data_IF_346320567602
#
_entry.id   IF_346320567602
#
_cell.length_a   1.000
_cell.length_b   1.000
_cell.length_c   1.000
_cell.angle_alpha   90.00
_cell.angle_beta   90.00
_cell.angle_gamma   90.00
#
_symmetry.space_group_name_H-M   'P 1'
#
loop_
_entity.id
_entity.type
_entity.pdbx_description
1 polymer ?
#
# COMPACT_ATOMS: atom_id res chain seq x y z
N UNK A 1 -40.35 3.45 26.03
CA UNK A 1 -39.69 4.34 26.30
C UNK A 1 -37.90 4.27 26.20
N UNK A 2 -37.43 4.44 25.04
CA UNK A 2 -36.32 3.88 24.79
C UNK A 2 -35.42 5.17 24.85
N UNK A 3 -34.52 4.38 25.73
CA UNK A 3 -33.32 6.02 25.91
C UNK A 3 -32.08 5.65 25.20
N UNK A 4 -32.15 6.47 24.46
CA UNK A 4 -30.76 6.20 23.50
C UNK A 4 -29.57 6.84 24.58
N UNK A 5 -28.68 5.43 24.54
CA UNK A 5 -27.05 6.05 24.98
C UNK A 5 -27.06 7.04 23.82
N UNK A 6 -25.66 7.55 24.43
CA UNK A 6 -24.87 8.69 23.52
C UNK A 6 -23.73 8.21 23.60
N UNK A 7 -23.16 7.15 22.65
CA UNK A 7 -21.93 7.38 22.47
C UNK A 7 -20.74 8.54 22.75
N UNK A 8 -20.37 8.90 23.71
CA UNK A 8 -18.76 9.60 23.62
C UNK A 8 -17.78 8.52 23.17
N UNK A 9 -17.95 8.32 21.60
CA UNK A 9 -16.44 7.81 21.30
C UNK A 9 -15.95 9.27 20.24
N UNK A 10 -15.29 10.05 21.72
CA UNK A 10 -14.42 11.11 21.16
C UNK A 10 -13.54 10.96 22.16
N UNK A 11 -12.02 10.65 21.52
CA UNK A 11 -10.64 11.02 21.74
C UNK A 11 -9.49 10.60 20.89
N UNK A 12 -9.89 9.05 20.72
CA UNK A 12 -8.73 8.63 19.50
C UNK A 12 -8.45 9.12 18.53
N UNK A 13 -9.24 9.82 17.57
CA UNK A 13 -9.22 10.29 16.40
C UNK A 13 -8.10 11.45 15.68
N UNK A 14 -7.72 11.83 17.10
CA UNK A 14 -6.73 13.28 16.74
C UNK A 14 -5.11 13.23 17.21
N UNK A 15 -4.45 11.98 16.98
CA UNK A 15 -2.96 11.52 17.04
C UNK A 15 -2.55 11.46 15.28
N UNK A 16 -3.49 11.09 14.24
CA UNK A 16 -3.10 10.68 13.05
C UNK A 16 -3.67 12.02 11.76
N UNK A 17 -2.49 12.34 11.26
CA UNK A 17 -3.27 13.36 9.89
C UNK A 17 -3.77 12.46 9.21
N UNK A 18 -4.48 12.50 7.96
CA UNK A 18 -4.72 12.11 6.85
C UNK A 18 -4.20 12.97 5.84
N UNK A 19 -3.56 12.28 5.20
CA UNK A 19 -2.68 12.82 3.94
C UNK A 19 -3.38 12.60 2.34
N UNK A 20 -3.72 14.24 1.68
CA UNK A 20 -4.62 14.16 0.58
C UNK A 20 -4.11 12.88 -0.05
N UNK A 21 -3.81 11.80 0.10
CA UNK A 21 -3.59 10.48 -0.63
C UNK A 21 -4.46 8.89 0.21
N UNK A 22 -4.78 9.80 1.21
CA UNK A 22 -5.64 8.62 2.15
C UNK A 22 -4.71 7.97 3.05
N UNK A 23 -3.39 8.50 3.24
CA UNK A 23 -2.57 7.71 4.46
C UNK A 23 -2.63 8.21 5.24
N UNK A 24 -2.32 7.48 6.26
CA UNK A 24 -2.83 8.05 8.03
C UNK A 24 -1.03 8.20 8.30
N UNK A 25 -0.69 9.31 8.87
CA UNK A 25 0.62 9.83 9.19
C UNK A 25 0.76 10.27 10.68
N UNK A 26 1.22 9.16 11.70
CA UNK A 26 1.27 9.75 12.97
C UNK A 26 1.96 11.11 13.13
N UNK A 27 1.25 11.84 14.06
CA UNK A 27 1.74 13.10 14.12
C UNK A 27 3.00 13.33 15.52
N UNK A 28 4.09 14.05 15.21
CA UNK A 28 4.75 14.02 16.12
C UNK A 28 6.20 12.75 15.75
N UNK A 29 6.06 11.64 14.90
CA UNK A 29 6.58 10.67 14.23
C UNK A 29 7.45 11.83 13.43
N UNK A 30 8.88 10.93 13.49
CA UNK A 30 10.03 10.87 12.51
C UNK A 30 9.41 10.85 10.87
N UNK A 31 8.55 9.73 10.56
CA UNK A 31 7.82 9.91 8.71
C UNK A 31 6.58 11.32 8.82
N UNK A 32 6.65 11.88 9.97
CA UNK A 32 5.75 13.55 9.75
C UNK A 32 6.36 14.18 9.62
N UNK A 33 7.75 14.25 10.47
CA UNK A 33 8.83 15.29 10.13
C UNK A 33 9.22 15.39 8.87
N UNK A 34 9.79 13.95 7.36
CA UNK A 34 9.84 13.73 6.42
C UNK A 34 9.20 14.18 5.14
N UNK A 35 8.02 13.90 6.16
CA UNK A 35 6.66 14.56 5.14
C UNK A 35 6.38 16.01 5.07
N UNK A 36 6.30 16.32 6.62
CA UNK A 36 6.36 17.80 5.99
C UNK A 36 7.76 18.51 5.66
N UNK A 37 8.59 18.11 5.30
CA UNK A 37 10.20 18.47 4.45
C UNK A 37 9.58 18.65 2.76
N UNK A 38 8.89 16.65 2.52
CA UNK A 38 8.57 16.88 1.06
C UNK A 38 7.13 17.78 0.80
N UNK A 39 6.82 18.37 1.72
CA UNK A 39 5.09 18.92 1.54
C UNK A 39 5.32 20.46 1.32
N UNK A 40 4.40 21.07 0.86
CA UNK A 40 3.95 22.46 0.87
C UNK A 40 2.68 23.38 1.52
N UNK A 41 1.80 22.34 1.42
CA UNK A 41 0.89 22.83 2.44
C UNK A 41 0.25 21.08 2.96
N UNK A 42 -0.63 21.27 4.45
CA UNK A 42 -1.74 20.87 4.74
C UNK A 42 -2.97 21.67 5.19
N UNK A 43 -4.28 20.49 5.76
CA UNK A 43 -5.01 20.54 6.22
C UNK A 43 -4.84 19.97 7.88
N UNK A 44 -5.30 21.07 8.52
CA UNK A 44 -5.01 20.16 9.89
C UNK A 44 -6.96 20.84 10.82
N UNK A 45 -7.34 19.13 11.02
CA UNK A 45 -8.62 19.35 11.64
C UNK A 45 -8.48 19.08 12.97
N UNK A 46 -9.52 19.86 14.01
CA UNK A 46 -9.29 19.16 15.13
C UNK A 46 -10.52 20.16 15.41
N UNK A 47 -11.16 19.13 16.71
CA UNK A 47 -12.60 19.38 17.56
C UNK A 47 -13.57 19.09 17.14
N UNK A 48 -14.73 19.16 17.45
CA UNK A 48 -15.78 18.31 16.93
C UNK A 48 -16.23 19.16 15.72
N UNK A 49 -16.86 18.31 14.38
CA UNK A 49 -17.09 18.72 13.32
C UNK A 49 -16.51 19.87 12.71
N UNK A 50 -14.62 19.25 13.12
CA UNK A 50 -13.77 20.58 12.37
C UNK A 50 -13.91 22.17 12.69
N UNK A 51 -14.53 22.39 13.35
CA UNK A 51 -14.32 23.79 13.69
C UNK A 51 -13.40 24.76 14.50
N UNK A 52 -12.44 23.86 14.50
CA UNK A 52 -11.03 24.16 14.51
C UNK A 52 -9.71 23.90 13.63
N UNK A 53 -10.38 23.61 12.33
CA UNK A 53 -9.70 23.83 11.14
C UNK A 53 -8.71 24.79 10.96
N UNK A 54 -8.11 24.15 9.75
CA UNK A 54 -7.33 25.18 9.19
C UNK A 54 -6.53 25.26 7.98
N UNK A 55 -5.90 25.69 7.08
CA UNK A 55 -4.77 25.05 6.32
C UNK A 55 -3.22 25.63 6.37
N UNK A 56 -2.32 24.65 7.00
CA UNK A 56 -0.50 24.90 6.98
C UNK A 56 -0.17 25.11 5.77
N UNK A 57 0.97 26.16 5.62
CA UNK A 57 1.34 26.66 4.27
C UNK A 57 2.83 26.86 4.56
N UNK A 58 3.61 26.08 4.07
CA UNK A 58 5.00 26.01 3.83
C UNK A 58 5.67 27.57 3.14
N UNK A 59 6.13 28.48 3.58
CA UNK A 59 6.78 30.13 3.04
C UNK A 59 8.27 30.22 3.44
N UNK A 60 9.02 30.12 1.77
CA UNK A 60 10.33 30.60 2.00
C UNK A 60 11.31 31.79 2.65
N UNK A 61 11.60 31.97 3.82
CA UNK A 61 12.20 33.50 4.10
C UNK A 61 13.44 33.40 4.15
N UNK A 62 14.34 34.02 3.58
CA UNK A 62 15.62 34.06 3.05
C UNK A 62 15.89 32.88 3.48
N UNK A 63 15.95 31.89 2.56
CA UNK A 63 15.84 30.64 2.54
C UNK A 63 15.85 29.54 3.55
N UNK A 64 15.05 29.95 4.50
CA UNK A 64 14.55 29.43 5.53
C UNK A 64 12.59 29.35 5.55
N UNK A 65 12.49 27.99 5.73
CA UNK A 65 10.72 27.55 5.48
C UNK A 65 10.49 28.03 6.82
N UNK A 66 9.55 27.90 7.03
CA UNK A 66 8.54 28.13 8.04
C UNK A 66 6.96 28.17 7.46
N UNK A 67 6.72 27.34 8.55
CA UNK A 67 4.82 27.01 8.77
C UNK A 67 3.87 27.88 9.05
N UNK A 68 2.76 28.65 8.24
CA UNK A 68 1.94 29.50 8.68
C UNK A 68 0.50 28.42 8.75
N UNK A 69 -0.26 28.90 9.25
CA UNK A 69 -1.63 28.67 9.79
C UNK A 69 -2.15 29.33 8.74
N UNK A 70 -3.25 28.83 7.63
CA UNK A 70 -4.09 29.76 7.11
C UNK A 70 -5.54 29.45 7.28
N UNK A 71 -6.44 30.24 7.57
CA UNK A 71 -8.25 30.58 7.75
C UNK A 71 -8.76 31.41 7.34
N UNK A 72 -9.52 31.49 6.79
CA UNK A 72 -10.96 32.52 6.88
C UNK A 72 -11.90 32.41 7.62
N UNK A 73 -11.60 33.73 8.35
CA UNK A 73 -13.10 33.95 9.71
C UNK A 73 -13.85 35.35 9.15
N UNK A 74 -14.71 35.07 8.89
CA UNK A 74 -15.57 36.20 8.58
C UNK A 74 -15.42 36.69 7.56
N UNK A 75 -14.97 36.42 6.27
CA UNK A 75 -14.40 37.26 5.61
C UNK A 75 -12.92 37.39 4.96
N UNK A 76 -12.47 37.54 6.59
CA UNK A 76 -10.77 38.11 6.30
C UNK A 76 -10.25 36.93 6.39
N UNK A 77 -8.80 36.89 6.09
CA UNK A 77 -7.80 35.93 5.78
C UNK A 77 -6.89 36.14 7.21
N UNK A 78 -7.06 35.07 8.41
CA UNK A 78 -6.04 34.90 9.27
C UNK A 78 -4.88 33.85 9.17
N UNK A 79 -3.78 34.60 8.99
CA UNK A 79 -2.47 34.13 9.04
C UNK A 79 -1.42 33.82 10.93
N UNK A 80 -0.80 32.83 10.95
CA UNK A 80 -0.17 32.69 12.39
C UNK A 80 0.69 31.48 11.97
N UNK A 81 1.67 32.38 12.62
CA UNK A 81 3.12 31.75 12.53
C UNK A 81 3.00 30.19 13.44
N UNK A 82 3.42 29.04 13.03
CA UNK A 82 3.10 27.70 13.46
C UNK A 82 4.82 27.85 13.89
N UNK A 83 5.65 27.52 12.81
CA UNK A 83 7.09 27.05 13.59
C UNK A 83 8.10 26.46 12.00
N UNK A 84 8.97 26.37 12.16
CA UNK A 84 10.04 25.49 11.57
C UNK A 84 9.29 24.01 11.65
N UNK A 85 9.50 23.68 10.16
CA UNK A 85 9.40 21.76 10.63
C UNK A 85 9.39 21.13 11.79
N UNK A 86 10.08 21.26 12.79
CA UNK A 86 10.74 20.56 13.51
C UNK A 86 10.06 20.61 14.91
N UNK A 87 9.69 22.31 14.55
CA UNK A 87 8.90 22.90 15.63
C UNK A 87 7.53 22.38 15.20
N UNK A 88 6.85 22.00 14.27
CA UNK A 88 5.19 21.46 14.43
C UNK A 88 5.52 20.72 14.47
N UNK A 89 4.42 20.43 16.28
CA UNK A 89 4.09 19.28 16.83
C UNK A 89 2.80 19.01 16.73
N UNK A 90 1.59 18.50 17.06
CA UNK A 90 0.53 18.12 17.66
C UNK A 90 0.30 19.35 18.50
N UNK A 91 0.63 19.41 19.96
CA UNK A 91 0.32 20.41 21.06
C UNK A 91 0.34 21.61 20.09
N UNK A 92 1.39 22.36 19.00
CA UNK A 92 1.64 23.49 18.74
C UNK A 92 0.36 23.64 17.10
N UNK A 93 0.07 22.77 16.64
CA UNK A 93 -0.62 22.75 15.85
C UNK A 93 -2.48 23.02 16.42
N UNK A 94 -2.95 22.29 17.48
CA UNK A 94 -3.52 22.89 18.26
C UNK A 94 -3.99 23.67 19.16
N UNK A 95 -2.76 24.73 19.53
CA UNK A 95 -2.62 25.92 20.24
C UNK A 95 -3.15 26.73 19.54
N UNK A 96 -1.98 26.59 18.16
CA UNK A 96 -2.72 27.80 16.54
C UNK A 96 -4.28 27.52 16.85
N UNK A 97 -4.91 25.66 16.06
CA UNK A 97 -6.23 25.99 16.02
C UNK A 97 -7.07 26.97 16.78
N UNK A 98 -6.70 27.00 18.23
CA UNK A 98 -7.50 27.93 19.62
C UNK A 98 -7.09 29.21 18.97
N UNK A 99 -5.83 29.50 18.64
CA UNK A 99 -5.54 31.14 18.13
C UNK A 99 -6.20 31.58 16.95
N UNK A 100 -5.66 30.93 15.96
CA UNK A 100 -6.20 31.51 14.57
C UNK A 100 -8.18 32.03 14.46
N UNK A 101 -8.60 31.58 15.68
CA UNK A 101 -9.91 31.75 15.46
C UNK A 101 -10.29 32.98 16.48
N UNK A 102 -9.26 33.91 16.66
CA UNK A 102 -9.43 34.85 17.51
C UNK A 102 -9.18 35.88 16.40
N UNK A 103 -10.22 37.20 16.95
CA UNK A 103 -9.78 38.35 16.23
C UNK A 103 -8.51 39.17 16.71
N UNK A 104 -7.88 39.81 15.96
CA UNK A 104 -6.69 40.74 16.23
C UNK A 104 -7.06 41.38 16.94
N UNK A 105 -6.20 40.96 18.64
CA UNK A 105 -6.34 42.13 19.75
C UNK A 105 -5.51 43.34 19.59
N UNK A 106 -6.19 44.00 19.37
CA UNK A 106 -5.94 45.56 19.09
C UNK A 106 -5.18 45.86 20.24
N UNK A 107 -4.19 46.23 20.82
CA UNK A 107 -3.32 46.39 21.85
C UNK A 107 -3.44 47.89 21.92
N UNK A 108 -4.72 48.01 23.01
CA UNK A 108 -4.67 49.54 23.98
C UNK A 108 -3.67 49.66 24.69
N UNK A 109 -3.51 50.83 24.69
CA UNK A 109 -2.33 51.29 25.49
C UNK A 109 -2.69 51.14 27.03
N UNK A 110 -2.46 50.85 27.99
CA UNK A 110 -3.20 51.37 29.36
C UNK A 110 -2.43 52.66 30.00
N UNK A 111 -3.51 53.41 29.81
CA UNK A 111 -2.91 54.96 31.14
C UNK A 111 -3.78 54.58 32.33
N UNK A 112 -2.75 54.93 33.63
CA UNK A 112 -2.79 54.66 34.66
C UNK A 112 -3.19 56.22 35.15
N UNK A 113 -3.61 56.54 35.93
CA UNK A 113 -4.56 57.42 36.24
C UNK A 113 -4.64 56.98 37.93
N UNK A 114 -3.69 57.34 38.65
CA UNK A 114 -3.82 57.33 40.40
C UNK A 114 -3.44 58.99 40.35
N UNK A 115 -4.71 59.77 41.30
CA UNK A 115 -4.50 60.43 42.17
C UNK A 115 -5.77 61.19 42.79
N UNK A 116 -6.04 60.73 44.02
CA UNK A 116 -6.79 61.94 45.14
C UNK A 116 -6.40 60.86 46.33
N UNK A 117 -5.89 61.40 47.37
CA UNK A 117 -5.19 60.82 48.85
C UNK A 117 -6.29 61.97 49.50
N UNK A 118 -7.44 61.31 50.41
CA UNK A 118 -8.51 62.05 51.37
C UNK A 118 -7.44 62.76 52.20
N UNK A 119 -7.37 63.42 53.45
CA UNK A 119 -6.32 64.24 54.23
C UNK A 119 -6.98 63.15 55.14
N UNK A 120 -5.91 63.18 56.31
CA UNK A 120 -5.91 61.74 57.55
C UNK A 120 -7.68 61.95 58.28
N UNK A 121 -8.00 63.05 58.34
CA UNK A 121 -9.31 63.15 59.28
C UNK A 121 -10.39 62.21 58.13
N UNK A 122 -10.35 62.57 56.43
CA UNK A 122 -11.15 61.59 55.64
C UNK A 122 -11.02 61.07 56.18
N UNK A 123 -9.77 60.14 56.17
CA UNK A 123 -9.32 58.55 56.22
C UNK A 123 -9.82 58.01 57.52
N UNK A 124 -9.83 59.15 58.67
CA UNK A 124 -10.38 58.52 59.80
C UNK A 124 -11.99 58.24 59.87
N UNK A 125 -12.31 59.39 58.99
CA UNK A 125 -13.85 59.40 59.03
C UNK A 125 -14.57 58.15 57.87
N UNK A 126 -13.62 57.81 57.10
CA UNK A 126 -13.93 56.16 56.42
C UNK A 126 -13.52 55.31 57.66
N UNK A 127 -12.68 55.25 57.61
CA UNK A 127 -12.01 53.81 58.64
C UNK A 127 -13.28 53.95 60.09
N UNK A 128 -13.67 54.83 60.26
CA UNK A 128 -14.97 55.05 61.48
C UNK A 128 -16.24 54.63 61.13
N UNK A 129 -16.37 54.52 59.52
CA UNK A 129 -17.66 54.49 58.88
C UNK A 129 -17.52 52.87 58.64
N UNK A 130 -16.35 52.28 58.08
CA UNK A 130 -16.26 51.13 58.01
C UNK A 130 -16.27 50.20 59.33
N UNK A 131 -15.80 50.51 60.06
CA UNK A 131 -15.57 49.75 61.50
C UNK A 131 -17.44 49.96 62.53
N UNK A 132 -17.76 50.93 61.67
CA UNK A 132 -19.17 50.90 61.79
C UNK A 132 -20.07 49.32 61.31
N UNK A 133 -19.59 49.84 59.74
CA UNK A 133 -20.20 48.67 58.96
C UNK A 133 -19.75 47.28 59.42
N UNK A 134 -18.34 47.24 59.70
CA UNK A 134 -18.25 45.75 60.56
C UNK A 134 -18.76 45.72 61.95
N UNK A 135 -18.85 46.42 62.36
CA UNK A 135 -19.25 46.31 63.61
C UNK A 135 -21.48 46.11 63.49
N UNK A 136 -21.94 46.60 62.60
CA UNK A 136 -22.82 45.88 62.16
C UNK A 136 -22.93 44.60 61.52
N UNK A 137 -22.31 44.26 60.97
CA UNK A 137 -21.73 42.59 60.62
C UNK A 137 -21.88 41.72 61.45
N UNK A 138 -22.28 41.84 62.47
CA UNK A 138 -22.26 40.95 63.99
C UNK A 138 -23.41 39.86 63.39
N UNK A 139 -22.88 39.15 61.97
CA UNK A 139 -23.62 37.92 61.65
C UNK A 139 -22.70 37.26 61.60
N UNK A 140 -22.26 36.67 63.07
CA UNK A 140 -21.72 36.03 63.55
C UNK A 140 -22.75 34.45 64.05
N UNK A 141 -23.82 35.10 63.95
CA UNK A 141 -25.58 34.49 64.23
C UNK A 141 -26.02 33.80 62.90
N UNK A 142 -25.56 34.42 61.65
CA UNK A 142 -25.99 34.68 60.51
C UNK A 142 -25.17 33.50 59.51
N UNK A 143 -24.07 33.18 59.79
CA UNK A 143 -22.97 32.33 59.29
C UNK A 143 -23.04 30.75 60.12
N UNK A 144 -23.49 31.17 60.99
CA UNK A 144 -23.90 29.26 61.78
C UNK A 144 -25.51 28.60 61.07
N UNK A 145 -26.15 29.26 60.48
CA UNK A 145 -27.98 29.36 59.82
C UNK A 145 -27.58 29.16 58.67
N UNK A 146 -26.61 29.23 58.06
CA UNK A 146 -25.78 29.16 56.52
C UNK A 146 -25.32 27.73 56.23
N UNK A 147 -24.87 27.11 57.41
CA UNK A 147 -24.15 25.83 57.26
C UNK A 147 -24.77 24.81 57.15
N UNK A 148 -26.11 25.00 56.56
CA UNK A 148 -26.89 23.69 55.81
C UNK A 148 -26.93 23.79 54.90
N UNK A 149 -25.36 24.33 53.99
CA UNK A 149 -24.83 23.71 52.84
C UNK A 149 -25.20 22.37 52.99
N UNK A 150 -26.16 21.74 52.84
CA UNK A 150 -26.22 20.21 52.53
C UNK A 150 -25.20 19.34 52.15
N UNK A 151 -24.25 18.89 52.98
CA UNK A 151 -23.20 18.03 53.13
C UNK A 151 -23.71 17.26 52.32
N UNK A 152 -23.03 16.90 50.94
CA UNK A 152 -23.46 15.82 49.85
C UNK A 152 -22.61 14.90 51.16
N UNK A 153 -22.59 13.46 51.06
CA UNK A 153 -22.55 12.22 51.80
C UNK A 153 -20.95 12.15 50.78
N UNK A 154 -19.71 12.42 51.53
CA UNK A 154 -18.65 12.11 51.50
C UNK A 154 -18.37 10.58 51.45
N UNK A 155 -19.25 9.96 51.40
CA UNK A 155 -19.16 8.55 51.22
C UNK A 155 -19.71 8.15 49.51
N UNK A 156 -20.85 8.84 49.44
CA UNK A 156 -20.81 8.63 47.71
C UNK A 156 -19.74 8.57 46.98
N UNK A 157 -19.32 10.37 47.08
CA UNK A 157 -18.05 10.85 46.28
C UNK A 157 -16.82 9.16 46.23
N UNK A 158 -16.49 8.89 47.71
CA UNK A 158 -15.57 7.67 47.96
C UNK A 158 -15.70 6.72 46.98
N UNK A 159 -17.40 5.81 47.16
CA UNK A 159 -17.66 5.21 46.52
C UNK A 159 -17.23 5.19 45.07
N UNK A 160 -17.76 6.24 44.35
CA UNK A 160 -17.66 6.68 43.24
C UNK A 160 -16.13 6.55 42.69
N UNK A 161 -15.44 7.00 43.05
CA UNK A 161 -13.65 7.09 43.53
C UNK A 161 -13.49 5.38 43.52
N UNK A 162 -14.14 4.95 44.28
CA UNK A 162 -13.31 3.49 44.35
C UNK A 162 -13.76 2.75 42.84
N UNK A 163 -14.81 2.96 42.71
CA UNK A 163 -15.57 2.44 41.41
C UNK A 163 -14.60 3.28 40.27
N UNK A 164 -14.41 3.98 39.61
CA UNK A 164 -13.23 4.24 39.24
C UNK A 164 -11.53 4.15 39.35
N UNK A 165 -11.75 3.86 40.32
CA UNK A 165 -10.33 3.16 40.46
C UNK A 165 -10.26 1.77 40.14
N UNK A 166 -11.28 1.16 39.80
CA UNK A 166 -11.41 -0.47 39.66
C UNK A 166 -11.69 -0.48 38.24
N UNK A 167 -12.02 0.78 37.91
CA UNK A 167 -12.27 0.75 36.11
C UNK A 167 -10.87 0.72 35.43
N UNK A 168 -10.07 2.16 36.08
CA UNK A 168 -8.68 2.06 35.69
C UNK A 168 -7.73 1.18 35.82
N UNK A 169 -7.87 0.35 37.03
CA UNK A 169 -7.31 -0.81 37.25
C UNK A 169 -7.79 -2.00 35.87
N UNK A 170 -8.92 -2.13 35.66
CA UNK A 170 -9.27 -3.55 35.01
C UNK A 170 -8.61 -2.74 33.40
N UNK A 171 -8.94 -1.18 32.94
CA UNK A 171 -8.28 -0.90 31.98
C UNK A 171 -6.95 -1.34 31.62
N UNK A 172 -5.95 -0.86 33.12
CA UNK A 172 -4.55 -0.96 32.78
C UNK A 172 -4.43 -2.29 32.42
N UNK A 173 -5.10 -3.44 33.36
CA UNK A 173 -4.94 -4.67 33.00
C UNK A 173 -5.11 -4.99 31.65
N UNK A 174 -6.24 -5.01 31.25
CA UNK A 174 -6.45 -4.91 29.69
C UNK A 174 -5.51 -4.69 28.53
N UNK A 175 -5.33 -3.41 28.51
CA UNK A 175 -3.78 -2.43 27.81
C UNK A 175 -2.54 -3.50 28.04
N UNK A 176 -2.09 -3.67 29.27
CA UNK A 176 -0.95 -4.92 29.33
C UNK A 176 -0.55 -5.95 28.51
N UNK A 177 -2.00 -6.78 28.61
CA UNK A 177 -2.32 -8.41 28.16
C UNK A 177 -2.32 -7.37 26.03
N UNK A 178 -3.29 -6.23 25.83
CA UNK A 178 -3.34 -6.25 24.42
C UNK A 178 -1.64 -5.85 23.95
N UNK A 179 -1.02 -5.11 24.56
CA UNK A 179 0.39 -4.61 24.93
C UNK A 179 1.35 -6.09 24.35
N UNK A 180 1.19 -6.66 25.52
CA UNK A 180 1.89 -8.47 25.11
C UNK A 180 1.34 -8.96 23.94
N UNK A 181 0.05 -9.49 23.32
CA UNK A 181 -0.40 -9.54 22.18
C UNK A 181 0.06 -8.95 20.96
N UNK A 182 0.65 -7.85 20.94
CA UNK A 182 0.97 -6.77 20.11
C UNK A 182 2.50 -7.25 19.36
N UNK A 183 3.34 -7.36 21.08
CA UNK A 183 4.59 -7.77 21.06
C UNK A 183 4.86 -9.15 20.41
N UNK A 184 3.74 -10.50 20.73
CA UNK A 184 3.68 -11.82 19.69
C UNK A 184 3.30 -11.25 18.46
N UNK A 185 2.28 -10.87 18.04
CA UNK A 185 2.18 -10.52 16.55
C UNK A 185 3.43 -10.26 15.60
N UNK A 186 3.78 -8.84 16.61
CA UNK A 186 5.29 -8.75 15.79
C UNK A 186 6.69 -9.16 15.58
N UNK A 187 6.39 -10.47 17.04
CA UNK A 187 7.69 -11.44 16.50
C UNK A 187 7.34 -12.26 15.60
N UNK A 188 6.15 -12.47 15.65
CA UNK A 188 5.65 -13.75 13.95
C UNK A 188 6.06 -12.77 12.59
N UNK A 189 5.45 -11.87 12.73
CA UNK A 189 5.26 -10.90 11.56
C UNK A 189 7.45 -10.72 10.73
N UNK A 190 8.21 -10.69 11.79
CA UNK A 190 9.46 -10.49 11.97
C UNK A 190 10.27 -11.77 11.46
N UNK A 191 9.57 -12.64 11.70
CA UNK A 191 9.58 -14.54 11.39
C UNK A 191 9.70 -14.71 9.81
N UNK A 192 7.68 -14.40 9.61
CA UNK A 192 7.46 -14.95 8.39
C UNK A 192 8.16 -13.69 7.66
N UNK A 193 8.63 -12.38 8.01
CA UNK A 193 9.40 -11.42 7.18
C UNK A 193 11.05 -12.02 6.27
N UNK A 194 11.78 -13.00 7.44
CA UNK A 194 12.64 -13.57 7.29
C UNK A 194 12.63 -14.74 6.57
N UNK A 195 11.54 -16.03 6.67
CA UNK A 195 11.25 -16.73 6.05
C UNK A 195 10.79 -16.29 4.22
N UNK A 196 10.29 -15.31 4.30
CA UNK A 196 9.52 -15.03 2.63
C UNK A 196 11.28 -14.22 1.83
N UNK A 197 11.63 -13.80 2.75
CA UNK A 197 13.18 -13.23 1.90
C UNK A 197 13.90 -13.97 2.27
N UNK A 198 13.91 -15.44 2.84
CA UNK A 198 14.51 -16.69 2.63
C UNK A 198 14.37 -17.50 1.26
N UNK A 199 12.97 -17.51 0.96
CA UNK A 199 12.30 -18.26 0.00
C UNK A 199 12.68 -17.39 -1.25
N UNK A 200 12.55 -16.10 -1.17
CA UNK A 200 13.09 -15.41 -2.45
C UNK A 200 14.15 -15.63 -2.86
N UNK A 201 15.12 -15.25 -1.84
CA UNK A 201 16.63 -16.03 -2.48
C UNK A 201 16.46 -17.68 -3.04
N UNK A 202 15.86 -18.24 -2.85
CA UNK A 202 16.18 -19.89 -3.28
C UNK A 202 15.20 -19.79 -4.14
N UNK A 203 14.06 -19.11 -4.71
CA UNK A 203 13.33 -18.55 -6.24
C UNK A 203 14.00 -17.93 -7.43
N UNK A 204 15.02 -16.74 -7.12
CA UNK A 204 16.33 -16.36 -7.36
C UNK A 204 17.23 -17.31 -7.75
N UNK A 205 18.03 -18.20 -6.78
CA UNK A 205 18.90 -19.16 -7.07
C UNK A 205 18.11 -20.09 -8.10
N UNK A 206 17.37 -21.05 -8.03
CA UNK A 206 16.14 -21.93 -8.97
C UNK A 206 16.31 -20.92 -10.32
N UNK A 207 15.84 -19.78 -10.41
CA UNK A 207 15.10 -19.26 -11.48
C UNK A 207 16.60 -19.11 -12.52
N UNK A 208 17.74 -18.65 -12.27
CA UNK A 208 19.09 -18.59 -12.48
C UNK A 208 19.61 -20.07 -12.98
N UNK A 209 19.40 -21.03 -12.22
CA UNK A 209 19.76 -22.61 -12.62
C UNK A 209 18.83 -22.87 -14.12
N UNK A 210 17.75 -22.43 -13.66
CA UNK A 210 16.52 -22.75 -15.40
C UNK A 210 16.83 -22.06 -16.44
N UNK A 211 17.48 -20.61 -16.42
CA UNK A 211 18.29 -19.78 -17.31
C UNK A 211 19.31 -20.68 -18.05
N UNK A 212 20.39 -21.01 -17.43
CA UNK A 212 21.37 -21.75 -17.69
C UNK A 212 20.71 -22.92 -18.48
N UNK A 213 20.42 -24.05 -17.72
CA UNK A 213 19.66 -24.69 -18.97
C UNK A 213 18.96 -24.42 -19.93
N UNK A 214 18.23 -23.49 -19.74
CA UNK A 214 17.53 -23.22 -21.31
C UNK A 214 18.79 -22.67 -22.28
N UNK A 215 19.61 -22.56 -21.76
CA UNK A 215 21.42 -21.64 -22.71
C UNK A 215 21.83 -22.86 -23.16
N UNK A 216 22.32 -24.46 -22.19
CA UNK A 216 22.40 -25.54 -22.48
C UNK A 216 21.92 -26.25 -23.37
N UNK A 217 20.85 -25.81 -23.37
CA UNK A 217 19.81 -26.86 -24.36
C UNK A 217 19.91 -26.44 -25.43
N UNK A 218 19.49 -24.60 -25.84
CA UNK A 218 19.72 -23.57 -27.00
C UNK A 218 21.25 -24.25 -27.90
N UNK A 219 22.44 -24.56 -27.10
CA UNK A 219 23.36 -25.34 -27.75
C UNK A 219 23.44 -26.42 -28.20
N UNK A 220 23.02 -27.16 -27.18
CA UNK A 220 22.61 -28.87 -27.77
C UNK A 220 21.73 -28.98 -29.09
N UNK A 221 20.84 -27.71 -29.27
CA UNK A 221 19.85 -28.00 -30.06
C UNK A 221 20.54 -27.65 -31.22
N UNK A 222 21.41 -26.37 -30.92
CA UNK A 222 21.81 -25.92 -32.38
C UNK A 222 23.20 -26.99 -32.77
N UNK A 223 23.77 -27.85 -31.97
CA UNK A 223 24.61 -28.53 -32.51
C UNK A 223 24.07 -29.34 -32.96
N UNK A 224 22.88 -30.23 -32.93
CA UNK A 224 22.27 -31.42 -33.54
C UNK A 224 21.72 -30.98 -34.70
N UNK A 225 21.16 -29.72 -34.97
CA UNK A 225 21.61 -28.89 -36.21
C UNK A 225 22.36 -29.08 -37.29
N UNK A 226 23.56 -28.72 -36.64
CA UNK A 226 24.79 -28.39 -37.61
C UNK A 226 25.51 -29.76 -37.63
N UNK A 227 25.61 -31.08 -36.72
CA UNK A 227 25.33 -32.15 -37.12
C UNK A 227 24.61 -32.69 -38.68
N UNK A 228 22.96 -32.76 -38.30
CA UNK A 228 22.83 -32.89 -39.36
C UNK A 228 22.32 -32.67 -40.48
N UNK A 229 22.86 -31.15 -40.60
CA UNK A 229 23.75 -30.40 -41.90
C UNK A 229 24.60 -31.14 -42.60
N UNK A 230 25.37 -31.37 -41.52
CA UNK A 230 26.82 -32.18 -42.26
C UNK A 230 26.95 -33.88 -42.69
N UNK A 231 25.88 -34.59 -42.16
CA UNK A 231 25.22 -35.79 -42.36
C UNK A 231 24.79 -35.73 -43.58
N UNK A 232 23.72 -34.47 -43.95
CA UNK A 232 22.89 -34.67 -45.58
C UNK A 232 24.16 -34.26 -46.37
N UNK A 233 25.15 -33.36 -46.09
CA UNK A 233 26.46 -33.29 -47.39
C UNK A 233 26.91 -34.46 -47.28
N UNK A 234 27.13 -35.16 -46.55
CA UNK A 234 27.92 -36.77 -46.38
C UNK A 234 27.27 -37.80 -47.71
N UNK A 235 25.77 -37.58 -47.37
CA UNK A 235 24.94 -38.43 -47.72
C UNK A 235 24.62 -38.26 -49.17
N UNK A 236 24.43 -36.94 -50.01
CA UNK A 236 24.97 -36.04 -50.89
C UNK A 236 26.38 -36.17 -51.72
N UNK A 237 27.00 -36.54 -50.66
CA UNK A 237 28.98 -36.81 -51.47
C UNK A 237 28.98 -38.19 -51.87
N UNK A 238 28.36 -39.25 -51.15
CA UNK A 238 28.33 -40.60 -51.13
C UNK A 238 27.10 -41.32 -52.31
N UNK A 239 25.98 -40.22 -52.74
CA UNK A 239 25.06 -40.38 -53.65
C UNK A 239 25.91 -40.26 -54.99
N UNK A 240 26.85 -39.13 -54.92
CA UNK A 240 27.37 -38.67 -56.04
C UNK A 240 28.76 -39.46 -56.64
N UNK A 241 29.42 -40.14 -55.57
CA UNK A 241 30.62 -40.95 -55.56
C UNK A 241 30.22 -42.32 -56.60
N UNK A 242 28.61 -42.64 -55.80
CA UNK A 242 28.34 -43.83 -56.50
C UNK A 242 27.60 -43.82 -57.58
N UNK A 243 27.37 -42.49 -58.32
CA UNK A 243 26.93 -42.21 -59.39
C UNK A 243 27.92 -42.55 -60.23
N UNK A 244 28.98 -41.87 -60.31
CA UNK A 244 30.37 -41.74 -60.96
C UNK A 244 31.18 -43.60 -60.89
N UNK A 245 31.00 -43.97 -60.04
CA UNK A 245 31.29 -45.62 -59.72
C UNK A 245 30.19 -46.78 -60.86
N UNK A 246 28.95 -46.03 -60.70
CA UNK A 246 28.47 -46.57 -62.02
C UNK A 246 28.69 -45.75 -63.37
N UNK A 247 29.01 -44.86 -63.81
CA UNK A 247 29.31 -44.41 -65.11
C UNK A 247 30.92 -44.79 -65.62
N UNK A 248 32.03 -45.19 -63.96
CA UNK A 248 32.97 -46.02 -64.66
C UNK A 248 33.15 -47.25 -64.90
N UNK A 249 32.07 -48.00 -64.38
CA UNK A 249 31.72 -49.84 -64.35
C UNK A 249 30.55 -49.40 -66.17
N UNK A 250 30.04 -48.66 -66.33
CA UNK A 250 29.75 -48.43 -67.57
C UNK A 250 30.38 -48.72 -69.06
N UNK A 251 31.73 -48.10 -68.42
CA UNK A 251 32.80 -48.59 -69.95
C UNK A 251 33.35 -49.64 -70.26
N UNK A 252 33.15 -50.05 -71.45
CA UNK A 252 33.07 -51.18 -71.86
C UNK A 252 34.58 -51.82 -71.99
N UNK A 253 34.68 -52.99 -71.75
CA UNK A 253 36.32 -53.49 -71.81
C UNK A 253 36.95 -53.33 -73.27
N UNK A 254 37.91 -52.78 -73.48
CA UNK A 254 38.97 -52.63 -74.64
C UNK A 254 39.14 -53.80 -74.38
N UNK A 255 38.59 -54.93 -76.01
CA UNK A 255 39.34 -55.66 -76.77
C UNK A 255 40.31 -56.05 -76.31
N UNK A 256 41.13 -56.83 -75.23
CA UNK A 256 42.40 -57.79 -75.77
C UNK A 256 41.96 -59.12 -75.77
N UNK A 257 41.55 -59.58 -76.74
CA UNK A 257 41.16 -60.94 -77.51
C UNK A 257 42.75 -61.43 -77.14
N UNK A 258 42.75 -62.27 -76.29
CA UNK A 258 43.49 -63.75 -76.12
C UNK A 258 42.94 -64.78 -75.61
N UNK A 259 42.74 -66.20 -75.95
CA UNK A 259 42.21 -67.14 -75.24
C UNK A 259 43.07 -67.78 -74.43
N UNK A 260 42.32 -68.65 -73.49
CA UNK A 260 42.51 -70.11 -73.80
C UNK A 260 42.36 -70.37 -71.99
N UNK A 261 41.82 -71.79 -72.02
CA UNK A 261 40.77 -72.53 -71.25
C UNK A 261 41.88 -72.80 -69.97
N UNK A 262 40.78 -73.61 -68.62
CA UNK A 262 40.62 -75.22 -67.91
C UNK A 262 40.25 -74.94 -66.71
N UNK A 263 39.16 -75.95 -66.63
CA UNK A 263 38.92 -76.26 -65.49
C UNK A 263 39.14 -75.88 -63.57
N UNK A 264 37.56 -76.33 -63.57
CA UNK A 264 37.18 -77.03 -62.23
C UNK A 264 37.14 -76.71 -61.11
N UNK A 265 36.64 -77.58 -60.21
CA UNK A 265 35.93 -77.72 -58.81
C UNK A 265 35.69 -76.93 -58.00
N UNK A 266 34.29 -76.84 -57.34
CA UNK A 266 34.51 -77.00 -56.07
C UNK A 266 34.42 -76.19 -54.71
N UNK A 267 33.48 -76.21 -53.51
CA UNK A 267 33.37 -75.83 -52.19
C UNK A 267 33.01 -74.68 -52.15
N UNK A 268 32.30 -73.73 -51.28
CA UNK A 268 31.49 -74.46 -50.33
C UNK A 268 31.10 -73.60 -48.97
N UNK A 269 30.11 -73.48 -48.57
CA UNK A 269 29.65 -72.70 -47.26
C UNK A 269 29.01 -71.71 -47.63
N UNK A 270 28.48 -70.97 -47.13
CA UNK A 270 26.66 -71.03 -46.02
C UNK A 270 25.92 -70.20 -45.42
N UNK A 271 24.86 -69.95 -44.75
CA UNK A 271 24.63 -69.28 -43.92
C UNK A 271 24.20 -67.94 -44.18
N UNK A 272 23.07 -67.12 -44.19
CA UNK A 272 22.05 -67.32 -43.18
C UNK A 272 20.44 -65.81 -43.46
N UNK A 273 19.83 -66.16 -44.01
CA UNK A 273 18.98 -65.18 -43.81
C UNK A 273 18.24 -64.87 -42.40
N UNK A 274 17.99 -63.34 -42.18
CA UNK A 274 17.10 -63.17 -41.71
C UNK A 274 17.06 -61.39 -41.64
N UNK A 275 16.50 -60.88 -42.17
CA UNK A 275 14.80 -60.88 -41.52
C UNK A 275 14.99 -59.23 -40.50
N UNK A 276 14.09 -58.20 -42.07
CA UNK A 276 13.90 -57.01 -41.50
C UNK A 276 12.65 -56.82 -41.92
N UNK A 277 11.95 -56.73 -40.64
CA UNK A 277 10.16 -56.74 -40.86
C UNK A 277 10.03 -55.40 -40.66
N UNK A 278 8.98 -54.86 -42.15
CA UNK A 278 8.41 -54.08 -41.93
C UNK A 278 7.45 -53.34 -40.78
N UNK A 279 7.78 -53.03 -40.10
CA UNK A 279 6.55 -52.46 -39.38
C UNK A 279 5.90 -50.51 -39.46
N UNK A 280 4.92 -50.31 -40.58
CA UNK A 280 4.36 -49.56 -39.98
C UNK A 280 3.10 -49.11 -38.72
N UNK A 281 3.82 -47.87 -37.85
CA UNK A 281 2.84 -48.00 -36.80
C UNK A 281 2.11 -46.83 -37.42
N UNK A 282 1.29 -47.00 -37.59
CA UNK A 282 0.41 -45.51 -38.04
C UNK A 282 -0.69 -45.44 -36.62
N UNK A 283 0.46 -44.61 -35.45
CA UNK A 283 -0.59 -44.06 -34.31
C UNK A 283 -1.64 -42.90 -34.50
N UNK A 284 -2.63 -43.43 -35.03
CA UNK A 284 -3.01 -42.36 -35.06
C UNK A 284 -3.78 -42.21 -33.74
N UNK A 285 -3.00 -40.39 -32.89
CA UNK A 285 -3.64 -40.45 -31.89
C UNK A 285 -4.75 -39.21 -32.06
N UNK A 286 -6.28 -39.23 -31.24
CA UNK A 286 -7.15 -37.90 -31.44
C UNK A 286 -6.80 -36.91 -31.45
N UNK A 287 -7.16 -36.17 -32.39
CA UNK A 287 -6.90 -34.32 -32.08
C UNK A 287 -8.69 -34.23 -32.11
N UNK A 288 -8.55 -34.04 -30.75
CA UNK A 288 -9.75 -33.62 -29.90
C UNK A 288 -8.99 -33.13 -28.54
N UNK A 289 -8.62 -31.51 -28.77
CA UNK A 289 -8.52 -30.31 -27.89
C UNK A 289 -9.19 -29.39 -28.38
N UNK A 290 -10.35 -29.45 -27.90
CA UNK A 290 -11.45 -28.18 -27.62
C UNK A 290 -10.09 -27.25 -26.53
N UNK A 291 -9.46 -26.36 -27.19
CA UNK A 291 -8.74 -24.86 -26.08
C UNK A 291 -9.82 -23.82 -26.32
N UNK A 292 -10.59 -23.56 -25.63
CA UNK A 292 -11.82 -23.46 -24.93
C UNK A 292 -11.38 -22.98 -23.16
N UNK A 293 -10.33 -23.37 -22.68
CA UNK A 293 -10.04 -23.03 -21.15
C UNK A 293 -9.10 -21.82 -21.11
N UNK A 294 -9.23 -20.60 -20.91
CA UNK A 294 -8.94 -19.60 -19.87
C UNK A 294 -8.61 -20.15 -18.53
N UNK A 295 -7.23 -20.73 -18.48
CA UNK A 295 -6.61 -20.71 -17.46
C UNK A 295 -6.43 -19.42 -16.44
N UNK A 296 -7.38 -19.34 -14.80
CA UNK A 296 -7.03 -17.99 -14.32
C UNK A 296 -5.96 -17.90 -14.00
N UNK A 297 -4.41 -16.89 -14.12
CA UNK A 297 -3.97 -16.43 -13.51
C UNK A 297 -3.45 -16.72 -12.32
N UNK A 298 -3.11 -17.26 -12.04
CA UNK A 298 -2.09 -17.58 -10.54
C UNK A 298 -1.67 -16.09 -9.61
N UNK A 299 -2.20 -15.54 -8.59
CA UNK A 299 -1.99 -14.18 -7.97
C UNK A 299 -0.71 -14.01 -7.73
N UNK A 300 0.23 -15.05 -7.92
CA UNK A 300 1.86 -14.27 -8.06
C UNK A 300 2.63 -13.67 -9.25
N UNK A 301 2.11 -13.66 -10.22
CA UNK A 301 2.53 -13.01 -11.70
C UNK A 301 1.63 -11.88 -11.60
N UNK A 302 1.33 -10.98 -10.82
CA UNK A 302 0.84 -9.46 -11.13
C UNK A 302 1.86 -8.78 -10.96
N UNK A 303 2.21 -8.00 -12.35
CA UNK A 303 3.12 -7.12 -12.50
C UNK A 303 2.86 -5.92 -11.41
N UNK A 304 3.72 -5.23 -10.47
CA UNK A 304 3.57 -3.64 -10.21
C UNK A 304 2.75 -3.22 -10.99
N UNK A 305 1.49 -2.71 -11.63
CA UNK A 305 0.95 -2.10 -12.40
C UNK A 305 1.07 -0.74 -11.39
N UNK A 306 1.62 -0.08 -12.09
CA UNK A 306 1.64 1.08 -12.24
C UNK A 306 0.29 1.71 -11.91
N UNK A 307 -0.40 2.37 -10.90
CA UNK A 307 -1.58 3.00 -10.11
C UNK A 307 -1.84 3.90 -11.51
N UNK A 308 -1.00 4.71 -11.91
CA UNK A 308 -1.13 5.61 -12.73
C UNK A 308 -1.84 5.46 -14.42
N UNK A 309 -0.95 4.24 -14.75
CA UNK A 309 -1.35 3.84 -16.22
C UNK A 309 -3.28 3.39 -15.90
N UNK A 310 -3.74 2.74 -14.72
CA UNK A 310 -5.26 1.94 -14.62
C UNK A 310 -5.98 2.88 -14.03
N UNK A 311 -5.89 4.13 -13.89
CA UNK A 311 -6.60 5.52 -12.86
C UNK A 311 -7.88 5.41 -14.47
N UNK A 312 -7.09 5.87 -15.43
CA UNK A 312 -8.63 6.47 -16.58
C UNK A 312 -8.99 5.23 -17.16
N UNK A 313 -8.87 3.97 -17.27
CA UNK A 313 -9.45 2.50 -17.91
C UNK A 313 -10.45 2.47 -16.68
N UNK A 314 -9.99 2.64 -15.49
CA UNK A 314 -11.00 2.22 -14.41
C UNK A 314 -12.19 3.13 -14.38
N UNK A 315 -11.45 4.41 -13.98
CA UNK A 315 -12.81 5.46 -14.00
C UNK A 315 -14.02 5.47 -15.18
N UNK A 316 -13.55 5.54 -16.13
CA UNK A 316 -14.23 5.21 -17.43
C UNK A 316 -15.06 4.24 -17.56
N UNK A 317 -14.75 3.12 -17.24
CA UNK A 317 -15.30 2.01 -16.74
C UNK A 317 -16.56 2.04 -15.09
N UNK A 318 -16.02 2.95 -14.47
CA UNK A 318 -16.92 3.17 -13.21
C UNK A 318 -18.13 4.13 -13.54
N UNK A 319 -17.37 4.61 -14.50
CA UNK A 319 -18.58 5.74 -15.16
C UNK A 319 -19.77 5.65 -15.77
N UNK A 320 -19.15 4.73 -16.79
CA UNK A 320 -20.26 4.41 -17.66
C UNK A 320 -21.40 3.13 -16.43
N UNK A 321 -21.02 2.20 -15.64
CA UNK A 321 -21.55 1.28 -14.95
C UNK A 321 -22.40 2.06 -13.98
N UNK A 322 -21.97 3.67 -13.60
CA UNK A 322 -23.30 4.18 -12.70
C UNK A 322 -24.38 4.98 -13.70
N UNK A 323 -23.76 4.98 -14.66
CA UNK A 323 -25.13 5.54 -15.66
C UNK A 323 -25.83 4.30 -16.24
N UNK A 324 -25.52 2.38 -15.80
CA UNK A 324 -26.37 2.07 -16.11
C UNK A 324 -27.30 1.38 -14.67
N UNK A 325 -26.99 2.03 -13.38
CA UNK A 325 -27.23 2.08 -12.35
C UNK A 325 -26.58 0.52 -11.64
N UNK A 326 -25.52 0.00 -11.60
CA UNK A 326 -24.52 -0.66 -11.32
C UNK A 326 -23.70 0.21 -10.29
N UNK A 327 -23.16 -0.42 -9.40
CA UNK A 327 -22.01 -0.40 -8.64
C UNK A 327 -21.19 -1.25 -8.37
N UNK A 328 -19.95 -1.23 -8.83
CA UNK A 328 -18.97 -1.67 -8.88
C UNK A 328 -17.66 -0.79 -7.95
N UNK A 329 -16.81 -0.82 -7.46
CA UNK A 329 -15.33 -0.77 -6.22
C UNK A 329 -14.55 -0.51 -7.51
N UNK A 330 -13.52 0.32 -7.75
CA UNK A 330 -12.22 0.27 -8.21
C UNK A 330 -11.40 -1.02 -8.48
N UNK A 331 -11.95 -1.83 -7.64
CA UNK A 331 -10.91 -3.05 -7.32
C UNK A 331 -11.14 -4.42 -8.41
N UNK A 332 -12.99 -4.23 -8.11
CA UNK A 332 -13.34 -5.11 -8.64
C UNK A 332 -13.64 -4.79 -10.16
N UNK A 333 -13.38 -3.89 -10.82
CA UNK A 333 -13.28 -3.09 -11.91
C UNK A 333 -11.65 -3.26 -12.19
N UNK A 334 -10.86 -3.14 -11.54
CA UNK A 334 -9.12 -3.70 -12.10
C UNK A 334 -9.14 -5.40 -11.67
N UNK A 335 -9.65 -5.90 -11.12
CA UNK A 335 -9.77 -7.78 -10.82
C UNK A 335 -10.12 -7.82 -12.32
N UNK A 336 -11.65 -7.25 -12.77
CA UNK A 336 -12.41 -7.31 -14.23
C UNK A 336 -11.06 -7.48 -15.66
N UNK A 337 -10.21 -6.37 -15.40
CA UNK A 337 -9.28 -6.29 -16.55
C UNK A 337 -8.06 -7.23 -16.28
N UNK A 338 -8.11 -7.60 -15.58
CA UNK A 338 -7.02 -8.79 -14.70
C UNK A 338 -7.50 -10.00 -15.07
N UNK A 339 -8.46 -10.40 -15.63
CA UNK A 339 -9.28 -11.41 -15.83
C UNK A 339 -8.98 -11.73 -17.58
N UNK A 340 -9.31 -10.71 -17.62
CA UNK A 340 -9.65 -10.01 -19.23
C UNK A 340 -8.94 -10.42 -20.37
N UNK A 341 -7.42 -10.26 -19.69
CA UNK A 341 -5.97 -10.04 -19.96
C UNK A 341 -5.63 -8.77 -20.21
N UNK A 342 -5.78 -7.86 -19.57
CA UNK A 342 -5.55 -6.30 -19.96
C UNK A 342 -3.87 -6.42 -19.34
N UNK A 343 -3.21 -5.90 -21.04
CA UNK A 343 -2.06 -5.76 -20.96
C UNK A 343 -1.46 -4.11 -21.23
N UNK A 344 -2.08 -3.13 -20.73
CA UNK A 344 -1.94 -1.76 -20.40
C UNK A 344 -2.48 -1.32 -22.09
N UNK A 345 -2.43 -2.33 -23.33
CA UNK A 345 -2.69 -1.41 -24.55
C UNK A 345 -3.83 -1.95 -24.94
N UNK A 346 -4.48 -3.16 -24.62
CA UNK A 346 -5.74 -3.81 -25.03
C UNK A 346 -7.22 -3.26 -24.65
N UNK A 347 -7.18 -2.00 -24.05
CA UNK A 347 -8.07 -1.49 -23.41
C UNK A 347 -9.19 -1.16 -23.99
N UNK A 348 -9.15 -0.87 -25.46
CA UNK A 348 -10.49 -0.39 -26.13
C UNK A 348 -11.22 -1.85 -26.30
N UNK A 349 -10.81 -2.95 -26.58
CA UNK A 349 -10.86 -4.24 -26.93
C UNK A 349 -11.46 -4.72 -26.14
N UNK A 350 -10.71 -4.72 -24.79
CA UNK A 350 -11.42 -5.46 -23.29
C UNK A 350 -12.37 -4.98 -22.32
N UNK A 351 -12.41 -3.55 -22.32
CA UNK A 351 -13.78 -2.96 -22.22
C UNK A 351 -14.70 -3.16 -22.23
N UNK A 352 -15.59 -3.49 -23.25
CA UNK A 352 -16.95 -3.71 -23.46
C UNK A 352 -17.28 -5.63 -22.98
N UNK A 353 -16.03 -6.10 -23.18
CA UNK A 353 -16.22 -7.74 -22.39
C UNK A 353 -16.16 -7.21 -20.41
N UNK A 354 -15.40 -6.18 -19.84
CA UNK A 354 -15.46 -6.52 -18.73
C UNK A 354 -16.87 -5.60 -18.57
N UNK A 355 -17.25 -4.06 -19.11
CA UNK A 355 -18.35 -3.97 -18.72
C UNK A 355 -19.44 -5.30 -18.48
N UNK A 356 -19.57 -5.91 -19.81
CA UNK A 356 -20.74 -7.07 -20.30
C UNK A 356 -20.08 -7.97 -18.85
N UNK A 357 -19.30 -9.05 -18.13
CA UNK A 357 -19.26 -9.49 -17.32
C UNK A 357 -19.34 -8.75 -16.01
N UNK A 358 -19.19 -7.50 -15.91
CA UNK A 358 -19.32 -6.84 -14.56
C UNK A 358 -21.09 -6.56 -14.51
N UNK A 359 -21.41 -6.19 -15.73
CA UNK A 359 -22.99 -6.33 -15.41
C UNK A 359 -23.57 -7.82 -15.21
N UNK A 360 -23.61 -8.71 -15.68
CA UNK A 360 -24.08 -10.10 -15.91
C UNK A 360 -23.59 -10.25 -13.83
N UNK A 361 -23.21 -9.96 -12.84
CA UNK A 361 -22.79 -10.07 -11.80
C UNK A 361 -23.06 -9.14 -10.59
#
# INVERSE_FOLDING_TARGET
MTDKKLDNSANDQDENLETELGNLVKIDSQAFQNWLEANNSFKFVAGVGGCHSYRARKEALRGVNYWYAVKRVNGTLHKKFIGKSHEVTHSRLCEIANVIMQPPKTRVAAVSNESSTPGLEDRVKQLELIVNQLRGLDTVGETETLLDVEYLPSEELEADKQKLTNQVNELTIKLDICDRELEALNQDNTKLTTELSSRDSQLTELTTKLDTRDRELRELTNEIVNLKSRLSELDNSVVNKNSELQELKSVPPAATDDQLPVDNDQQGTGNREQGIVEHEDVGQADSDLTSDTKSPMTNDQLPLWDNKLMKNPVDSVRKQLKNNKITKTAEEIKQAFLNAGFDGTNYKDLREDVIKTLSQK
#
